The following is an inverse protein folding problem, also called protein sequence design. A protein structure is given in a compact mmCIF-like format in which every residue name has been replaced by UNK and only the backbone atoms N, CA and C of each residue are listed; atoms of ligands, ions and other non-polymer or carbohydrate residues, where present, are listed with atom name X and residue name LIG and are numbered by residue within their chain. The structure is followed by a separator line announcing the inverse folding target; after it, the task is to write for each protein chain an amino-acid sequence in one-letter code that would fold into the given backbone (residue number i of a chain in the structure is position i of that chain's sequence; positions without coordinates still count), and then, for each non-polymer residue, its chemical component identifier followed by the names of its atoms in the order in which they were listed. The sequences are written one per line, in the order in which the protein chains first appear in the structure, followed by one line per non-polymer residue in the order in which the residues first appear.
data_IF_962024279823
#
_entry.id   IF_962024279823
#
_cell.length_a   1.000
_cell.length_b   1.000
_cell.length_c   1.000
_cell.angle_alpha   90.00
_cell.angle_beta   90.00
_cell.angle_gamma   90.00
#
_symmetry.space_group_name_H-M   'P 1'
#
loop_
_entity.id
_entity.type
_entity.pdbx_description
1 polymer ?
#
# COMPACT_ATOMS: atom_id res chain seq x y z
N UNK A 1 -35.85 53.70 -16.83
CA UNK A 1 -34.73 52.51 -15.94
C UNK A 1 -35.44 50.94 -16.56
N UNK A 2 -34.75 50.19 -17.21
CA UNK A 2 -35.18 48.36 -17.03
C UNK A 2 -35.23 48.56 -15.55
N UNK A 3 -35.81 47.59 -15.16
CA UNK A 3 -35.67 46.93 -14.30
C UNK A 3 -34.45 45.92 -14.06
N UNK A 4 -33.47 45.85 -13.38
CA UNK A 4 -32.31 45.21 -13.10
C UNK A 4 -31.94 43.63 -12.34
N UNK A 5 -33.71 43.77 -12.40
CA UNK A 5 -33.68 42.14 -11.50
C UNK A 5 -35.18 41.43 -12.08
N UNK A 6 -34.86 40.41 -12.40
CA UNK A 6 -35.98 39.60 -13.27
C UNK A 6 -36.05 38.19 -12.49
N UNK A 7 -37.43 38.46 -11.64
CA UNK A 7 -37.30 37.23 -10.80
C UNK A 7 -38.03 36.21 -11.30
N UNK A 8 -37.27 34.88 -11.35
CA UNK A 8 -38.15 33.81 -12.60
C UNK A 8 -37.83 32.49 -11.48
N UNK A 9 -38.72 31.53 -11.91
CA UNK A 9 -39.09 30.64 -11.79
C UNK A 9 -37.83 29.29 -11.72
N UNK A 10 -37.44 28.43 -11.33
CA UNK A 10 -36.29 27.37 -10.75
C UNK A 10 -36.25 26.82 -12.42
N UNK A 11 -37.44 26.36 -13.06
CA UNK A 11 -37.65 26.04 -14.21
C UNK A 11 -37.40 26.56 -15.67
N UNK A 12 -37.59 27.84 -15.42
CA UNK A 12 -37.44 29.19 -16.46
C UNK A 12 -35.86 29.07 -16.19
N UNK A 13 -35.41 29.43 -15.15
CA UNK A 13 -33.84 29.84 -15.00
C UNK A 13 -33.14 28.60 -15.46
N UNK A 14 -33.64 27.09 -15.58
CA UNK A 14 -33.04 26.25 -15.87
C UNK A 14 -32.94 26.13 -17.55
N UNK A 15 -34.17 26.20 -18.04
CA UNK A 15 -34.49 26.36 -19.51
C UNK A 15 -33.69 27.68 -20.24
N UNK A 16 -33.42 28.62 -19.69
CA UNK A 16 -32.66 29.57 -20.16
C UNK A 16 -31.23 29.40 -19.50
N UNK A 17 -31.18 28.12 -19.17
CA UNK A 17 -29.09 27.59 -18.91
C UNK A 17 -28.65 28.24 -17.80
N UNK A 18 -29.54 29.15 -16.81
CA UNK A 18 -28.71 30.28 -15.98
C UNK A 18 -28.33 29.49 -14.55
N UNK A 19 -28.55 27.79 -14.52
CA UNK A 19 -28.65 26.72 -13.48
C UNK A 19 -27.67 25.93 -14.01
N UNK A 20 -26.48 26.34 -13.83
CA UNK A 20 -25.31 25.34 -14.01
C UNK A 20 -25.10 23.93 -13.61
N UNK A 21 -25.53 22.75 -13.42
CA UNK A 21 -25.08 21.86 -12.38
C UNK A 21 -23.67 21.77 -11.92
N UNK A 22 -23.30 21.48 -10.59
CA UNK A 22 -22.06 21.21 -10.17
C UNK A 22 -21.58 19.66 -10.69
N UNK A 23 -20.58 19.53 -11.65
CA UNK A 23 -20.05 18.52 -12.11
C UNK A 23 -19.87 17.01 -10.94
N UNK A 24 -19.69 16.39 -11.12
CA UNK A 24 -20.04 15.34 -10.05
C UNK A 24 -18.70 14.12 -10.66
N UNK A 25 -18.46 12.89 -9.50
CA UNK A 25 -17.45 12.22 -10.43
C UNK A 25 -18.13 10.70 -11.32
N UNK A 26 -19.14 11.06 -11.15
CA UNK A 26 -20.28 10.15 -12.40
C UNK A 26 -20.39 10.72 -13.38
N UNK A 27 -20.46 11.81 -13.76
CA UNK A 27 -20.34 13.05 -15.13
C UNK A 27 -18.68 12.96 -15.26
N UNK A 28 -18.00 13.01 -14.11
CA UNK A 28 -16.41 12.50 -14.77
C UNK A 28 -16.31 11.14 -15.34
N UNK A 29 -16.73 10.64 -14.79
CA UNK A 29 -16.17 8.93 -15.17
C UNK A 29 -17.07 8.82 -16.86
N UNK A 30 -18.55 9.44 -17.01
CA UNK A 30 -19.16 9.30 -18.35
C UNK A 30 -17.88 10.30 -19.29
N UNK A 31 -17.32 10.84 -19.69
CA UNK A 31 -16.51 11.64 -20.16
C UNK A 31 -15.05 11.35 -20.47
N UNK A 32 -14.42 10.76 -19.45
CA UNK A 32 -13.25 10.27 -20.03
C UNK A 32 -13.48 9.33 -20.30
N UNK A 33 -12.27 9.24 -21.46
CA UNK A 33 -11.81 8.05 -22.65
C UNK A 33 -10.39 8.15 -22.86
N UNK A 34 -9.81 7.03 -23.26
CA UNK A 34 -8.05 6.46 -23.32
C UNK A 34 -7.43 7.45 -24.37
N UNK A 35 -7.92 8.34 -24.53
CA UNK A 35 -7.24 9.86 -25.47
C UNK A 35 -6.23 10.54 -24.25
N UNK A 36 -5.21 11.35 -24.31
CA UNK A 36 -4.78 12.32 -23.62
C UNK A 36 -5.90 13.66 -24.02
N UNK A 37 -6.61 13.98 -23.08
CA UNK A 37 -7.52 15.10 -22.35
C UNK A 37 -6.76 16.23 -21.64
N UNK A 38 -6.99 17.70 -22.48
CA UNK A 38 -6.07 18.74 -21.68
C UNK A 38 -7.81 19.01 -20.62
N UNK A 39 -7.47 19.97 -20.16
CA UNK A 39 -8.67 20.35 -18.64
C UNK A 39 -9.16 21.56 -19.93
N UNK A 40 -9.10 21.38 -20.38
CA UNK A 40 -9.93 22.42 -21.49
C UNK A 40 -11.28 21.67 -22.35
N UNK A 41 -10.59 19.83 -22.66
CA UNK A 41 -11.12 19.01 -23.03
C UNK A 41 -11.94 18.30 -22.24
N UNK A 42 -11.93 18.08 -20.87
CA UNK A 42 -12.87 17.75 -19.74
C UNK A 42 -13.64 18.86 -19.31
N UNK A 43 -13.46 20.30 -19.42
CA UNK A 43 -14.62 21.07 -19.27
C UNK A 43 -15.58 21.25 -20.35
N UNK A 44 -15.21 21.33 -21.36
CA UNK A 44 -16.22 21.03 -22.69
C UNK A 44 -17.32 19.91 -22.54
N UNK A 45 -16.73 18.85 -22.42
CA UNK A 45 -17.11 17.28 -22.37
C UNK A 45 -17.81 17.39 -21.45
N UNK A 46 -17.97 18.13 -19.92
CA UNK A 46 -19.04 18.09 -18.91
C UNK A 46 -20.38 19.21 -19.17
N UNK A 47 -19.85 19.81 -20.02
CA UNK A 47 -20.76 21.10 -20.19
C UNK A 47 -22.36 20.20 -20.95
N UNK A 48 -22.33 19.29 -21.32
CA UNK A 48 -23.27 18.37 -22.18
C UNK A 48 -24.00 17.58 -20.88
N UNK A 49 -22.90 17.44 -19.62
CA UNK A 49 -23.72 16.40 -18.81
C UNK A 49 -24.43 17.32 -17.52
N UNK A 50 -23.55 18.86 -17.08
CA UNK A 50 -23.86 19.85 -16.63
C UNK A 50 -25.46 20.85 -16.71
N UNK A 51 -25.29 20.98 -18.32
CA UNK A 51 -27.00 21.46 -18.38
C UNK A 51 -26.37 22.60 -18.70
N UNK A 52 -25.11 22.89 -19.17
CA UNK A 52 -24.22 24.33 -19.07
C UNK A 52 -22.73 24.09 -18.67
N UNK A 53 -22.06 25.01 -18.77
CA UNK A 53 -20.42 25.21 -19.32
C UNK A 53 -20.21 25.20 -17.59
N UNK A 54 -19.41 24.44 -16.90
CA UNK A 54 -19.24 24.10 -16.17
C UNK A 54 -17.60 25.26 -15.12
N UNK A 55 -17.80 25.79 -14.17
CA UNK A 55 -16.34 26.87 -13.62
C UNK A 55 -15.09 26.12 -13.82
N UNK A 56 -13.81 26.36 -14.13
CA UNK A 56 -12.88 25.88 -13.89
C UNK A 56 -12.52 25.27 -12.77
N UNK A 57 -12.84 26.36 -11.63
CA UNK A 57 -12.48 26.14 -10.20
C UNK A 57 -13.35 24.51 -9.85
N UNK A 58 -14.43 24.72 -10.55
CA UNK A 58 -15.54 23.37 -10.04
C UNK A 58 -15.22 22.16 -10.50
N UNK A 59 -14.32 22.34 -11.70
CA UNK A 59 -13.62 21.10 -13.02
C UNK A 59 -12.68 20.91 -11.86
N UNK A 60 -11.82 21.54 -11.43
CA UNK A 60 -10.52 21.58 -10.45
C UNK A 60 -10.38 21.06 -9.59
N UNK A 61 -11.64 21.31 -8.90
CA UNK A 61 -12.17 20.48 -7.27
C UNK A 61 -12.69 19.08 -7.90
N UNK A 62 -13.54 19.27 -8.68
CA UNK A 62 -13.57 17.56 -8.86
C UNK A 62 -12.66 16.18 -9.33
N UNK A 63 -11.45 17.19 -10.25
CA UNK A 63 -10.67 16.51 -10.52
C UNK A 63 -9.46 15.90 -9.23
N UNK A 64 -9.11 17.24 -8.18
CA UNK A 64 -8.66 16.79 -7.25
C UNK A 64 -9.30 16.06 -6.41
N UNK A 65 -10.54 16.15 -5.84
CA UNK A 65 -10.99 15.04 -5.36
C UNK A 65 -11.69 13.72 -5.50
N UNK A 66 -12.25 13.51 -6.68
CA UNK A 66 -11.61 12.29 -7.36
C UNK A 66 -10.64 11.65 -7.74
N UNK A 67 -8.95 11.84 -8.00
CA UNK A 67 -7.90 11.68 -7.43
C UNK A 67 -7.61 11.20 -6.19
N UNK A 68 -8.09 11.98 -5.09
CA UNK A 68 -8.17 12.05 -4.12
C UNK A 68 -8.93 10.67 -3.36
N UNK A 69 -10.63 10.46 -3.52
CA UNK A 69 -10.94 9.57 -3.34
C UNK A 69 -10.86 8.22 -3.57
N UNK A 70 -10.34 8.15 -5.05
CA UNK A 70 -9.92 7.06 -5.96
C UNK A 70 -8.43 6.09 -5.88
N UNK A 71 -7.78 7.26 -5.41
CA UNK A 71 -6.03 6.73 -5.12
C UNK A 71 -5.81 6.55 -6.57
N UNK A 72 -6.17 7.46 -7.36
CA UNK A 72 -5.42 7.09 -9.14
C UNK A 72 -5.84 5.71 -10.03
N UNK A 73 -6.67 4.94 -9.41
CA UNK A 73 -7.16 3.77 -9.59
C UNK A 73 -8.04 4.02 -11.21
N UNK A 74 -8.55 5.29 -11.62
CA UNK A 74 -9.28 5.30 -12.70
C UNK A 74 -8.82 6.29 -14.06
N UNK A 75 -8.14 7.33 -13.26
CA UNK A 75 -7.13 8.23 -13.94
C UNK A 75 -6.15 8.74 -13.27
N UNK A 76 -5.00 9.54 -14.53
CA UNK A 76 -4.24 10.42 -13.49
C UNK A 76 -4.37 11.84 -14.02
N UNK A 77 -3.69 12.86 -13.32
CA UNK A 77 -3.46 14.16 -14.11
C UNK A 77 -2.26 14.42 -13.79
N UNK A 78 -1.76 14.92 -15.09
CA UNK A 78 -0.43 15.58 -15.10
C UNK A 78 -0.30 17.21 -15.44
N UNK A 79 1.05 17.86 -14.98
CA UNK A 79 1.19 19.26 -15.59
C UNK A 79 1.82 19.23 -16.96
N UNK A 80 2.24 17.94 -17.59
CA UNK A 80 3.07 18.45 -18.38
C UNK A 80 2.66 16.53 -19.89
N UNK A 81 3.41 16.74 -20.95
CA UNK A 81 2.68 16.00 -21.70
C UNK A 81 3.38 14.46 -21.42
N UNK A 82 2.34 13.64 -21.47
CA UNK A 82 2.69 12.28 -21.13
C UNK A 82 4.17 11.50 -21.72
N UNK A 83 4.64 11.10 -20.86
CA UNK A 83 6.82 10.27 -21.30
C UNK A 83 6.28 9.41 -19.95
N UNK A 84 7.70 8.70 -20.49
CA UNK A 84 7.87 7.46 -19.21
C UNK A 84 8.92 8.38 -18.35
N UNK A 85 8.49 8.15 -17.07
CA UNK A 85 9.09 9.01 -15.68
C UNK A 85 8.38 10.05 -15.72
N UNK A 86 7.26 10.60 -15.72
CA UNK A 86 6.70 11.43 -15.84
C UNK A 86 5.57 11.01 -14.71
N UNK A 87 5.97 11.94 -13.37
CA UNK A 87 4.95 11.76 -12.25
C UNK A 87 3.64 12.17 -12.25
N UNK A 88 2.39 11.58 -12.11
CA UNK A 88 1.35 12.07 -11.91
C UNK A 88 0.97 13.34 -10.47
N UNK A 89 0.33 14.36 -10.61
CA UNK A 89 0.05 15.30 -9.33
C UNK A 89 -0.67 14.96 -8.94
N UNK A 90 -0.11 15.50 -7.19
CA UNK A 90 -0.99 15.13 -6.29
C UNK A 90 -2.35 15.98 -6.01
N UNK A 91 -3.40 15.63 -5.58
CA UNK A 91 -4.37 16.71 -5.24
C UNK A 91 -4.35 17.93 -4.94
N UNK A 92 -3.33 18.10 -3.89
CA UNK A 92 -2.92 19.26 -3.72
C UNK A 92 -2.08 20.77 -5.01
N UNK A 93 -1.57 19.79 -5.75
CA UNK A 93 -0.64 20.26 -6.75
C UNK A 93 -1.39 20.40 -8.28
N UNK A 94 -2.92 19.48 -8.41
CA UNK A 94 -3.89 19.46 -9.57
C UNK A 94 -4.18 21.15 -8.88
N UNK A 95 -4.55 21.63 -7.56
CA UNK A 95 -5.75 22.96 -7.79
C UNK A 95 -4.48 24.16 -7.87
N UNK A 96 -3.44 23.54 -7.44
CA UNK A 96 -2.50 24.83 -7.85
C UNK A 96 -1.82 25.06 -8.99
N UNK A 97 -1.78 24.01 -10.10
CA UNK A 97 -1.04 24.50 -11.15
C UNK A 97 -2.41 24.84 -12.25
N UNK A 98 -3.36 25.02 -12.32
CA UNK A 98 -5.06 25.27 -12.80
C UNK A 98 -5.13 24.61 -14.30
N UNK A 99 -6.57 24.75 -14.17
CA UNK A 99 -7.35 23.32 -15.03
C UNK A 99 -6.23 23.51 -16.61
N UNK A 100 -5.86 24.45 -17.41
CA UNK A 100 -5.21 24.97 -18.54
C UNK A 100 -4.07 24.45 -18.65
N UNK A 101 -3.35 24.01 -17.49
CA UNK A 101 -2.38 23.45 -17.64
C UNK A 101 -1.86 21.77 -17.61
N UNK A 102 -3.51 20.89 -17.04
CA UNK A 102 -3.42 19.77 -17.05
C UNK A 102 -3.81 18.95 -17.77
N UNK A 103 -2.86 17.87 -18.08
CA UNK A 103 -3.38 16.43 -18.81
C UNK A 103 -3.70 15.63 -18.32
N UNK A 104 -4.78 14.71 -18.70
CA UNK A 104 -5.59 13.62 -17.77
C UNK A 104 -5.71 12.61 -18.72
N UNK A 105 -5.02 11.46 -18.40
CA UNK A 105 -5.09 10.37 -18.76
C UNK A 105 -6.40 9.10 -18.07
N UNK A 106 -6.69 8.00 -18.87
CA UNK A 106 -7.09 6.71 -17.86
C UNK A 106 -5.70 6.38 -17.23
N UNK A 107 -6.28 5.24 -16.31
CA UNK A 107 -5.34 4.66 -15.48
C UNK A 107 -4.68 3.86 -16.44
N UNK A 108 -4.83 2.71 -17.46
CA UNK A 108 -4.31 2.33 -18.36
C UNK A 108 -3.28 2.50 -19.22
N UNK A 109 -4.08 4.07 -20.16
CA UNK A 109 -3.62 4.68 -20.35
C UNK A 109 -1.70 5.24 -20.13
N UNK A 110 -2.22 5.29 -18.53
CA UNK A 110 -0.90 5.79 -17.80
C UNK A 110 -0.03 5.02 -17.52
N UNK A 111 -0.27 3.58 -17.42
CA UNK A 111 0.56 2.55 -17.41
C UNK A 111 1.29 2.18 -18.66
N UNK A 112 0.83 1.90 -19.52
CA UNK A 112 0.99 2.22 -20.86
C UNK A 112 2.10 2.99 -21.81
N UNK A 113 2.26 4.22 -20.73
CA UNK A 113 3.05 5.20 -20.57
C UNK A 113 4.30 5.55 -19.88
N UNK A 114 4.08 4.20 -18.98
CA UNK A 114 5.09 4.62 -17.85
C UNK A 114 5.15 5.57 -16.61
N UNK A 115 3.62 6.36 -16.98
CA UNK A 115 3.62 7.67 -15.93
C UNK A 115 3.75 7.01 -14.66
N UNK A 116 4.87 7.92 -13.67
CA UNK A 116 4.90 7.44 -12.12
C UNK A 116 3.44 7.94 -11.53
N UNK A 117 3.03 7.03 -10.92
CA UNK A 117 1.86 7.26 -9.92
C UNK A 117 2.19 7.43 -8.75
N UNK A 118 2.54 8.40 -7.71
CA UNK A 118 2.39 8.70 -6.68
C UNK A 118 1.21 7.28 -5.77
N UNK A 119 1.67 6.09 -5.52
CA UNK A 119 0.87 5.43 -4.62
C UNK A 119 0.91 6.38 -2.95
N UNK A 120 -0.17 6.70 -2.99
CA UNK A 120 -0.36 7.10 -1.76
C UNK A 120 0.09 5.71 -0.75
N UNK A 121 0.86 6.04 0.24
CA UNK A 121 1.42 4.87 1.42
C UNK A 121 -0.25 5.18 2.14
N UNK A 122 -1.22 4.45 2.24
CA UNK A 122 -2.12 4.31 2.92
C UNK A 122 -1.82 4.77 4.14
N UNK A 123 -2.50 5.31 5.00
CA UNK A 123 -2.12 6.52 6.04
C UNK A 123 -2.24 5.15 7.30
N UNK A 124 -0.90 4.59 7.29
CA UNK A 124 -1.02 2.89 7.95
C UNK A 124 -0.73 3.40 9.75
N UNK A 125 -1.29 2.38 10.37
CA UNK A 125 -0.65 2.29 11.83
C UNK A 125 0.68 1.47 12.47
N UNK A 126 1.57 1.68 12.68
CA UNK A 126 2.21 0.36 12.99
C UNK A 126 1.91 0.08 14.17
N UNK A 127 1.70 -1.18 14.56
CA UNK A 127 1.97 -1.52 16.22
C UNK A 127 3.26 -2.89 16.12
N UNK A 128 3.70 -2.68 17.37
CA UNK A 128 4.91 -3.66 17.24
C UNK A 128 4.95 -3.92 18.98
N UNK A 129 5.50 -5.11 19.25
CA UNK A 129 5.11 -6.19 20.51
C UNK A 129 6.26 -7.04 20.05
N UNK A 130 7.12 -7.50 21.21
CA UNK A 130 8.36 -7.89 21.43
C UNK A 130 8.40 -9.20 23.14
N UNK A 131 8.73 -10.40 22.45
CA UNK A 131 8.84 -11.32 23.54
C UNK A 131 8.90 -12.80 23.11
N UNK A 132 8.54 -13.30 23.90
CA UNK A 132 8.04 -15.03 23.61
C UNK A 132 6.89 -14.93 22.04
N UNK A 133 6.88 -15.56 21.40
CA UNK A 133 6.40 -15.44 20.35
C UNK A 133 4.94 -15.47 20.39
N UNK A 134 4.36 -16.24 21.10
CA UNK A 134 2.55 -16.34 21.24
C UNK A 134 2.50 -14.76 21.72
N UNK A 135 3.36 -14.88 23.17
CA UNK A 135 3.24 -13.46 23.90
C UNK A 135 3.16 -12.33 22.95
N UNK A 136 4.27 -11.88 21.80
CA UNK A 136 4.17 -11.14 21.56
C UNK A 136 3.23 -11.12 20.52
N UNK A 137 2.66 -11.94 20.07
CA UNK A 137 1.70 -12.18 18.91
C UNK A 137 -0.07 -11.72 19.56
N UNK A 138 0.10 -12.47 20.60
CA UNK A 138 -1.52 -12.12 21.57
C UNK A 138 -1.21 -10.54 21.94
N UNK A 139 -0.26 -9.68 22.38
CA UNK A 139 -0.01 -8.59 22.49
C UNK A 139 -0.32 -7.27 21.45
N UNK A 140 0.38 -7.76 20.18
CA UNK A 140 0.09 -7.07 18.90
C UNK A 140 -1.50 -7.47 18.62
N UNK A 141 -2.37 -8.71 18.60
CA UNK A 141 -3.98 -8.72 18.49
C UNK A 141 -4.28 -8.25 19.76
N UNK A 142 -4.37 -7.62 20.78
CA UNK A 142 -4.65 -6.72 22.00
C UNK A 142 -4.80 -4.99 21.48
N UNK A 143 -3.74 -5.12 20.91
CA UNK A 143 -3.39 -3.07 20.59
C UNK A 143 -4.00 -2.98 19.57
N UNK A 144 -3.88 -4.11 18.40
CA UNK A 144 -5.25 -3.52 17.34
C UNK A 144 -6.45 -3.63 17.51
N UNK A 145 -6.53 -4.71 18.28
CA UNK A 145 -8.26 -4.80 18.66
C UNK A 145 -8.94 -3.78 19.40
N UNK A 146 -7.75 -2.81 20.23
CA UNK A 146 -8.47 -1.80 20.53
C UNK A 146 -9.00 -0.61 19.18
N UNK A 147 -8.64 -0.80 17.80
CA UNK A 147 -8.41 -0.11 16.63
C UNK A 147 -9.50 0.08 16.45
N UNK A 148 -10.33 0.89 15.33
CA UNK A 148 -11.48 1.24 14.44
C UNK A 148 -11.53 0.31 13.65
N UNK A 149 -10.72 -0.30 12.72
CA UNK A 149 -10.51 -0.80 11.65
C UNK A 149 -9.36 -2.00 12.13
N UNK A 150 -9.59 -3.19 12.33
CA UNK A 150 -8.57 -3.89 13.01
C UNK A 150 -8.50 -5.19 11.73
N UNK A 151 -7.79 -4.43 10.42
CA UNK A 151 -7.71 -5.50 9.55
C UNK A 151 -6.11 -4.99 8.93
N UNK A 152 -5.79 -5.90 9.15
CA UNK A 152 -3.72 -6.00 8.94
C UNK A 152 -3.40 -6.24 7.44
N UNK A 153 -2.95 -5.88 6.50
CA UNK A 153 -2.53 -5.76 5.15
C UNK A 153 -0.82 -6.48 5.25
N UNK A 154 -0.03 -5.87 6.16
CA UNK A 154 1.11 -6.58 6.20
C UNK A 154 1.35 -6.60 7.71
N UNK A 155 2.13 -8.08 8.00
CA UNK A 155 2.90 -8.25 9.36
C UNK A 155 4.05 -9.01 9.13
N UNK A 156 5.16 -8.34 10.19
CA UNK A 156 6.57 -9.16 10.33
C UNK A 156 6.55 -9.96 11.69
N UNK A 157 7.44 -10.69 11.38
CA UNK A 157 7.99 -11.73 12.64
C UNK A 157 9.46 -11.73 12.57
N UNK A 158 10.36 -10.83 13.59
CA UNK A 158 11.64 -11.00 13.49
C UNK A 158 12.35 -11.83 14.43
N UNK A 159 13.13 -12.82 14.03
CA UNK A 159 13.93 -13.39 14.79
C UNK A 159 15.19 -13.29 15.11
N UNK A 160 15.78 -12.84 16.26
CA UNK A 160 17.20 -12.97 16.08
C UNK A 160 18.41 -14.12 16.54
N UNK A 161 19.76 -14.33 16.40
CA UNK A 161 20.45 -15.50 16.67
C UNK A 161 21.79 -14.33 17.38
N UNK A 162 21.82 -14.87 18.28
CA UNK A 162 22.84 -14.25 19.26
C UNK A 162 23.50 -15.69 20.15
N UNK A 163 24.96 -15.36 20.70
CA UNK A 163 25.74 -16.20 20.92
C UNK A 163 25.39 -17.16 21.98
N UNK A 164 24.42 -17.23 23.21
CA UNK A 164 23.62 -17.35 23.93
C UNK A 164 22.38 -18.46 23.76
N UNK A 165 21.84 -17.55 22.45
CA UNK A 165 20.52 -18.54 22.10
C UNK A 165 20.53 -19.66 20.38
N UNK A 166 22.09 -18.90 19.98
CA UNK A 166 22.34 -19.97 18.90
C UNK A 166 21.46 -19.70 18.02
N UNK A 167 20.99 -20.44 17.21
CA UNK A 167 20.13 -20.19 15.68
C UNK A 167 18.87 -20.79 16.05
N UNK A 168 18.55 -21.71 17.30
CA UNK A 168 17.31 -21.97 17.84
C UNK A 168 15.74 -21.81 17.45
N UNK A 169 16.08 -19.89 17.50
CA UNK A 169 14.75 -19.15 16.88
C UNK A 169 14.51 -19.25 15.38
N UNK A 170 15.69 -19.23 15.05
CA UNK A 170 15.24 -18.57 13.47
C UNK A 170 15.37 -20.15 12.92
N UNK A 171 15.56 -21.43 13.25
CA UNK A 171 15.51 -22.66 12.75
C UNK A 171 13.79 -22.46 12.76
N UNK A 172 13.15 -22.65 14.33
CA UNK A 172 11.85 -23.11 14.44
C UNK A 172 11.07 -21.78 13.78
N UNK A 173 11.28 -20.45 13.32
CA UNK A 173 10.48 -19.68 12.10
C UNK A 173 10.90 -20.08 10.49
N UNK A 174 11.98 -20.94 10.34
CA UNK A 174 12.25 -21.42 8.87
C UNK A 174 11.49 -22.76 9.14
N UNK A 175 10.93 -23.71 10.15
CA UNK A 175 10.38 -24.35 10.06
C UNK A 175 8.55 -23.99 10.14
N UNK A 176 8.36 -23.18 10.51
CA UNK A 176 7.02 -22.36 10.36
C UNK A 176 6.33 -22.75 8.92
N UNK A 177 7.45 -21.73 7.88
CA UNK A 177 7.16 -21.77 6.76
C UNK A 177 6.61 -23.32 6.23
N UNK A 178 6.98 -24.08 6.59
CA UNK A 178 6.02 -25.56 5.99
C UNK A 178 4.97 -25.60 6.65
N UNK A 179 4.56 -24.82 7.73
CA UNK A 179 3.41 -24.85 8.11
C UNK A 179 2.34 -23.89 7.79
N UNK A 180 2.88 -23.05 7.36
CA UNK A 180 2.43 -21.97 6.53
C UNK A 180 1.70 -21.71 5.20
N UNK A 181 1.72 -22.98 4.70
CA UNK A 181 2.43 -23.09 2.69
C UNK A 181 0.94 -22.30 2.45
N UNK A 182 0.00 -21.89 2.59
CA UNK A 182 -1.36 -20.70 2.19
C UNK A 182 -0.96 -19.72 2.39
N UNK A 183 -0.34 -19.02 3.33
CA UNK A 183 0.43 -17.54 2.95
C UNK A 183 1.08 -16.81 2.12
N UNK A 184 1.18 -16.05 1.64
CA UNK A 184 2.07 -15.31 1.18
C UNK A 184 3.47 -14.57 2.07
N UNK A 185 4.74 -15.42 2.04
CA UNK A 185 5.93 -15.08 2.43
C UNK A 185 6.86 -15.02 2.29
N UNK A 186 7.06 -14.01 2.82
CA UNK A 186 8.66 -13.10 1.85
C UNK A 186 9.58 -13.78 3.47
N UNK A 187 10.56 -13.47 2.73
CA UNK A 187 11.61 -14.16 3.88
C UNK A 187 13.21 -13.16 3.45
N UNK A 188 13.24 -12.55 4.32
CA UNK A 188 14.89 -11.61 4.78
C UNK A 188 15.73 -12.51 5.77
N UNK A 189 17.03 -12.70 5.15
CA UNK A 189 17.73 -13.25 6.41
C UNK A 189 19.71 -12.39 6.34
N UNK A 190 19.86 -11.82 7.71
CA UNK A 190 21.08 -11.86 7.35
C UNK A 190 22.07 -12.29 8.88
N UNK A 191 22.44 -13.61 8.29
CA UNK A 191 23.43 -13.96 9.40
C UNK A 191 24.94 -14.31 9.36
N UNK A 192 25.84 -13.81 10.13
CA UNK A 192 27.21 -13.85 9.98
C UNK A 192 27.58 -14.93 11.50
N UNK A 193 28.54 -16.11 10.97
CA UNK A 193 28.84 -17.65 11.33
C UNK A 193 30.25 -17.27 11.21
N UNK A 194 31.07 -17.39 12.64
CA UNK A 194 32.68 -17.24 13.21
C UNK A 194 33.03 -18.91 13.27
N UNK A 195 34.28 -19.07 12.15
CA UNK A 195 34.56 -20.02 12.38
C UNK A 195 36.02 -19.61 12.83
N UNK A 196 37.19 -20.96 13.71
CA UNK A 196 37.97 -21.09 13.82
C UNK A 196 38.96 -20.93 12.74
N UNK A 197 40.12 -19.54 12.69
CA UNK A 197 40.98 -19.61 11.37
C UNK A 197 40.39 -18.94 10.41
N UNK A 198 39.08 -18.25 10.55
CA UNK A 198 38.34 -17.80 9.78
C UNK A 198 38.01 -16.59 9.40
N UNK A 199 38.99 -15.20 9.57
CA UNK A 199 39.25 -14.02 9.97
C UNK A 199 38.22 -12.96 9.58
N UNK A 200 36.88 -12.60 10.46
CA UNK A 200 35.71 -11.97 10.34
C UNK A 200 34.32 -12.89 10.14
N UNK A 201 34.98 -14.13 9.57
CA UNK A 201 33.62 -15.21 9.21
C UNK A 201 32.69 -14.87 7.98
N UNK A 202 32.00 -16.04 7.84
CA UNK A 202 30.76 -15.92 6.62
C UNK A 202 29.56 -15.20 7.27
N UNK A 203 29.39 -14.85 5.98
CA UNK A 203 27.62 -13.84 5.80
C UNK A 203 27.16 -14.72 5.20
N UNK A 204 25.95 -14.96 5.30
CA UNK A 204 24.52 -15.48 4.89
C UNK A 204 23.44 -14.25 4.52
N UNK A 205 23.03 -13.74 3.65
CA UNK A 205 22.50 -12.96 3.22
C UNK A 205 21.52 -13.41 2.12
N UNK A 206 20.12 -13.06 2.23
CA UNK A 206 19.27 -13.34 1.13
C UNK A 206 17.76 -12.41 1.06
N UNK A 207 17.05 -12.41 0.29
CA UNK A 207 15.71 -12.06 0.20
C UNK A 207 14.80 -13.34 -0.93
N UNK A 208 13.78 -14.18 -0.74
CA UNK A 208 13.17 -15.01 -1.49
C UNK A 208 12.10 -15.12 -0.84
N UNK A 209 11.02 -15.76 -1.49
CA UNK A 209 9.94 -16.34 -1.06
C UNK A 209 10.21 -17.66 -0.71
N UNK A 210 8.64 -17.97 0.59
CA UNK A 210 8.66 -19.28 1.44
C UNK A 210 9.99 -20.54 1.40
N UNK A 211 9.18 -20.95 -0.02
CA UNK A 211 9.94 -21.65 -0.52
C UNK A 211 11.35 -22.30 -0.87
N UNK A 212 11.55 -21.36 -1.47
CA UNK A 212 13.30 -20.90 -2.05
C UNK A 212 13.71 -20.22 -1.21
N UNK A 213 13.87 -19.61 -0.38
CA UNK A 213 14.38 -19.62 0.96
C UNK A 213 14.30 -20.41 2.05
N UNK A 214 12.89 -21.56 2.42
CA UNK A 214 13.65 -22.92 3.28
C UNK A 214 14.41 -23.91 2.40
N UNK A 215 14.34 -23.72 0.98
CA UNK A 215 15.21 -24.83 0.77
C UNK A 215 16.63 -24.42 0.94
N UNK A 216 17.14 -22.73 0.82
CA UNK A 216 18.43 -22.36 0.66
C UNK A 216 18.74 -22.40 1.73
N UNK A 217 18.36 -22.09 3.26
CA UNK A 217 18.12 -22.25 4.12
C UNK A 217 18.83 -23.40 5.02
N UNK A 218 18.44 -24.54 4.31
CA UNK A 218 18.60 -26.09 4.49
C UNK A 218 20.57 -26.54 4.16
N UNK A 219 20.90 -25.70 3.47
CA UNK A 219 22.04 -25.68 3.13
C UNK A 219 23.01 -25.20 4.09
N UNK A 220 22.49 -23.56 4.14
CA UNK A 220 23.14 -22.58 5.03
C UNK A 220 23.25 -23.20 6.80
N UNK A 221 22.12 -23.82 7.00
CA UNK A 221 22.03 -24.41 8.12
C UNK A 221 22.86 -25.14 9.29
N UNK A 222 23.81 -26.37 7.79
CA UNK A 222 24.58 -27.18 7.65
C UNK A 222 25.76 -26.07 7.86
N UNK A 223 26.32 -25.39 7.32
CA UNK A 223 27.31 -24.53 7.41
C UNK A 223 27.02 -24.01 8.75
N UNK A 224 26.36 -22.97 9.72
CA UNK A 224 25.93 -22.70 10.72
C UNK A 224 26.36 -23.44 11.91
N UNK A 225 25.92 -24.93 11.62
CA UNK A 225 25.88 -25.79 12.77
C UNK A 225 27.16 -26.01 12.87
N UNK A 226 28.62 -25.35 12.21
CA UNK A 226 30.11 -26.05 12.46
C UNK A 226 30.77 -24.87 13.05
N UNK A 227 30.05 -23.42 13.22
CA UNK A 227 29.88 -22.31 14.00
C UNK A 227 30.58 -22.19 15.26
N UNK A 228 31.24 -21.45 15.73
CA UNK A 228 31.77 -21.11 16.48
C UNK A 228 30.99 -19.93 17.59
N UNK A 229 30.54 -19.24 16.92
CA UNK A 229 29.71 -18.16 17.49
C UNK A 229 28.30 -17.88 15.97
N UNK A 230 27.85 -17.41 16.63
CA UNK A 230 26.40 -17.18 15.28
C UNK A 230 25.77 -15.90 15.91
N UNK A 231 25.09 -14.74 14.74
CA UNK A 231 24.53 -13.66 15.31
C UNK A 231 23.87 -13.35 13.73
N UNK A 232 22.47 -12.59 14.06
CA UNK A 232 21.78 -12.33 12.92
C UNK A 232 20.72 -12.42 12.73
N UNK A 233 20.04 -12.07 12.13
CA UNK A 233 18.37 -12.05 12.12
C UNK A 233 17.28 -12.83 10.77
N UNK A 234 16.58 -12.78 11.08
CA UNK A 234 15.29 -13.63 9.97
C UNK A 234 14.17 -12.60 9.97
N UNK A 235 13.61 -12.19 9.34
CA UNK A 235 12.36 -11.39 8.96
C UNK A 235 11.62 -12.36 8.33
N UNK A 236 10.21 -12.70 8.45
CA UNK A 236 9.25 -13.46 8.09
C UNK A 236 8.17 -12.31 7.49
N UNK A 237 8.29 -12.26 6.20
CA UNK A 237 6.76 -10.78 6.14
C UNK A 237 5.40 -11.77 5.55
N UNK A 238 4.47 -11.54 5.85
CA UNK A 238 3.54 -11.50 5.71
C UNK A 238 2.59 -10.80 5.35
N UNK A 239 2.26 -10.88 3.86
CA UNK A 239 1.23 -9.93 3.13
C UNK A 239 -0.28 -10.59 3.04
N UNK A 240 -1.10 -9.40 3.18
CA UNK A 240 -2.64 -10.08 2.75
C UNK A 240 -2.77 -9.40 1.58
N UNK A 241 -3.43 -9.84 0.62
CA UNK A 241 -4.23 -8.80 -0.45
C UNK A 241 -5.61 -9.95 -0.62
N UNK A 242 -6.78 -9.40 -0.09
CA UNK A 242 -7.28 -8.40 0.69
C UNK A 242 -6.63 -8.36 2.05
N UNK A 243 -6.72 -6.73 2.62
CA UNK A 243 -6.15 -7.06 4.24
C UNK A 243 -7.43 -8.22 5.13
N UNK A 244 -6.48 -8.19 5.91
CA UNK A 244 -6.98 -9.04 6.83
C UNK A 244 -7.69 -8.77 8.51
N UNK A 245 -8.41 -9.15 8.80
CA UNK A 245 -9.27 -9.16 9.80
C UNK A 245 -8.51 -9.58 11.45
N UNK A 246 -8.26 -9.39 12.19
CA UNK A 246 -7.20 -9.86 13.44
C UNK A 246 -8.25 -11.67 13.64
N UNK A 247 -9.65 -11.09 13.49
CA UNK A 247 -10.61 -12.50 13.97
C UNK A 247 -10.66 -13.57 12.74
N UNK A 248 -9.90 -13.23 11.55
CA UNK A 248 -9.82 -14.55 10.67
C UNK A 248 -8.55 -15.44 10.72
N UNK A 249 -9.74 -17.38 10.19
CA UNK A 249 -9.25 -17.57 10.32
C UNK A 249 -7.79 -18.11 9.76
N UNK A 250 -7.28 -17.19 8.46
CA UNK A 250 -6.05 -17.62 8.34
C UNK A 250 -4.93 -16.43 9.45
N UNK A 251 -5.32 -15.74 9.99
CA UNK A 251 -4.68 -14.64 11.13
C UNK A 251 -5.02 -16.21 12.62
N UNK A 252 -5.82 -16.56 12.44
CA UNK A 252 -5.87 -17.88 13.69
C UNK A 252 -4.97 -18.83 13.44
N UNK A 253 -4.84 -19.07 12.20
CA UNK A 253 -3.66 -20.35 12.17
C UNK A 253 -2.09 -19.58 12.16
N UNK A 254 -1.97 -18.60 11.63
CA UNK A 254 -0.79 -17.53 11.76
C UNK A 254 -0.05 -17.73 13.12
N UNK A 255 -1.19 -17.29 14.71
CA UNK A 255 -1.56 -17.60 15.93
C UNK A 255 -0.99 -18.40 16.05
N UNK A 256 -2.14 -19.63 15.90
CA UNK A 256 -1.24 -20.96 16.60
C UNK A 256 -0.07 -21.41 16.00
N UNK A 257 0.71 -21.35 15.29
CA UNK A 257 1.53 -21.64 14.29
C UNK A 257 3.12 -21.24 15.33
N UNK A 258 2.53 -19.64 15.63
CA UNK A 258 3.54 -18.94 15.82
C UNK A 258 3.78 -19.60 17.60
N UNK A 259 2.38 -19.71 18.53
CA UNK A 259 2.16 -19.90 19.59
C UNK A 259 2.79 -21.18 20.01
N UNK A 260 2.97 -22.44 19.05
CA UNK A 260 3.27 -23.20 18.84
C UNK A 260 5.05 -24.02 19.14
N UNK A 261 5.87 -22.83 18.12
CA UNK A 261 6.90 -23.14 18.28
C UNK A 261 7.80 -23.03 19.12
N UNK A 262 7.02 -21.73 20.05
CA UNK A 262 7.90 -21.73 21.85
C UNK A 262 9.00 -20.82 21.25
N UNK A 263 9.17 -19.52 19.92
CA UNK A 263 10.15 -18.93 20.23
C UNK A 263 10.27 -17.76 21.55
N UNK A 264 11.26 -18.00 21.97
CA UNK A 264 12.09 -17.42 22.84
C UNK A 264 11.68 -15.32 22.79
N UNK A 265 12.63 -15.27 21.66
CA UNK A 265 13.04 -13.74 21.64
C UNK A 265 12.70 -13.26 19.74
N UNK A 266 11.33 -12.67 19.36
CA UNK A 266 10.83 -12.28 18.55
C UNK A 266 10.03 -10.80 18.63
N UNK A 267 10.67 -10.17 17.81
CA UNK A 267 10.02 -8.82 17.45
C UNK A 267 8.76 -8.96 16.23
N UNK A 268 7.70 -8.94 16.37
CA UNK A 268 6.50 -8.44 15.61
C UNK A 268 6.38 -6.94 15.32
N UNK A 269 5.79 -6.80 13.91
CA UNK A 269 4.74 -5.29 13.37
C UNK A 269 4.23 -6.15 12.93
N UNK A 270 2.92 -5.15 13.06
CA UNK A 270 1.78 -5.38 11.73
C UNK A 270 1.16 -3.78 11.67
N UNK A 271 0.89 -3.70 10.14
CA UNK A 271 0.69 -2.80 9.52
C UNK A 271 -1.06 -2.70 9.48
N UNK A 272 -1.72 -1.44 10.09
CA UNK A 272 -3.37 -1.38 10.28
C UNK A 272 -3.47 -0.53 9.20
N UNK A 273 -4.61 -0.13 8.14
CA UNK A 273 -4.72 0.64 7.39
C UNK A 273 -5.87 1.85 8.31
N UNK A 274 -5.78 2.85 8.32
CA UNK A 274 -6.82 4.21 8.59
C UNK A 274 -7.70 4.41 8.32
#
# INVERSE_FOLDING_TARGET
MKPDAEVMTTTEAQARGLLVRKPTQTDLRAVLTNDDLTGGDIRSRLEAQCGGEPTKTDVLELLATAVQSSDYKWFVVLDMAPAPGVRALSPSAIKDKGLDGLRILTREAADAQGIEVPTRIPNSKTFSASGPGGAAMQSLIDQISDFSVPTVSTMTLKVSADEASGTSDIDLAIASLGMLQKQNISVRATIRAEYKGVAGGIQFQGTADRQDFQSAYNHAKKALGGATKVAGEVTLTFTFAPALDITDTQFGQIHTVIKNLALKNTTMTAEVAK
#
